data_IF_503479454906
#
_entry.id   IF_503479454906
#
_cell.length_a   1.000
_cell.length_b   1.000
_cell.length_c   1.000
_cell.angle_alpha   90.00
_cell.angle_beta   90.00
_cell.angle_gamma   90.00
#
_symmetry.space_group_name_H-M   'P 1'
#
loop_
_entity.id
_entity.type
_entity.pdbx_description
1 polymer ?
#
# COMPACT_ATOMS: atom_id res chain seq x y z
N UNK A 1 13.65 3.32 5.24
CA UNK A 1 14.06 1.63 5.05
C UNK A 1 13.17 0.95 6.04
N UNK A 2 13.20 -0.43 5.52
CA UNK A 2 12.79 -1.51 6.21
C UNK A 2 13.52 -2.02 6.58
N UNK A 3 13.42 -3.05 7.79
CA UNK A 3 14.50 -3.56 8.23
C UNK A 3 13.59 -5.12 8.95
N UNK A 4 13.61 -6.09 8.58
CA UNK A 4 12.78 -7.16 9.15
C UNK A 4 13.53 -8.59 9.74
N UNK A 5 14.11 -8.91 11.06
CA UNK A 5 15.04 -9.31 12.26
C UNK A 5 13.95 -10.64 12.50
N UNK A 6 14.14 -11.96 12.10
CA UNK A 6 14.33 -12.90 12.54
C UNK A 6 12.36 -13.61 12.51
N UNK A 7 12.04 -12.51 11.72
CA UNK A 7 10.16 -13.11 11.65
C UNK A 7 9.70 -14.49 11.73
N UNK A 8 9.04 -14.26 12.74
CA UNK A 8 8.21 -15.75 12.83
C UNK A 8 6.43 -15.43 12.81
N UNK A 9 5.60 -16.48 11.82
CA UNK A 9 4.46 -16.23 11.77
C UNK A 9 3.68 -17.69 12.61
N UNK A 10 2.60 -18.00 13.22
CA UNK A 10 2.45 -19.30 13.55
C UNK A 10 0.82 -19.10 13.49
N UNK A 11 -0.04 -19.77 12.66
CA UNK A 11 -1.87 -19.50 13.26
C UNK A 11 -1.73 -21.18 13.57
N UNK A 12 -1.84 -21.38 14.71
CA UNK A 12 -2.11 -22.89 15.34
C UNK A 12 -0.82 -23.50 15.11
N UNK A 13 -0.35 -24.44 14.53
CA UNK A 13 0.28 -25.39 14.16
C UNK A 13 1.03 -25.08 12.68
N UNK A 14 0.10 -24.48 11.91
CA UNK A 14 0.99 -23.65 10.44
C UNK A 14 2.00 -22.77 10.99
N UNK A 15 3.24 -22.92 10.42
CA UNK A 15 4.15 -21.87 10.54
C UNK A 15 3.94 -21.26 8.63
N UNK A 16 3.46 -20.01 9.20
CA UNK A 16 3.19 -19.47 7.63
C UNK A 16 4.60 -18.76 7.18
N UNK A 17 5.12 -18.00 7.97
CA UNK A 17 6.68 -17.43 8.34
C UNK A 17 7.79 -17.58 8.90
N UNK A 18 8.88 -18.52 8.42
CA UNK A 18 10.08 -18.89 9.47
C UNK A 18 11.05 -18.50 8.95
N UNK A 19 11.46 -17.37 10.16
CA UNK A 19 12.80 -16.97 10.72
C UNK A 19 13.28 -15.95 9.86
N UNK A 20 12.66 -14.90 8.91
CA UNK A 20 12.79 -14.23 7.90
C UNK A 20 13.44 -13.14 8.68
N UNK A 21 14.81 -12.86 7.36
CA UNK A 21 15.24 -11.77 7.63
C UNK A 21 16.09 -10.89 6.46
N UNK A 22 15.74 -9.50 6.35
CA UNK A 22 16.17 -8.87 5.00
C UNK A 22 16.12 -7.61 5.48
N UNK A 23 16.90 -6.98 4.37
CA UNK A 23 16.71 -5.51 4.78
C UNK A 23 16.25 -4.86 3.19
N UNK A 24 15.58 -3.31 3.44
CA UNK A 24 14.72 -3.13 1.66
C UNK A 24 15.51 -1.37 2.38
N UNK A 25 16.59 -1.10 1.17
CA UNK A 25 17.13 -0.04 1.02
C UNK A 25 16.35 1.37 0.81
N UNK A 26 16.22 2.31 0.41
CA UNK A 26 15.43 3.33 -0.03
C UNK A 26 15.29 3.76 -1.78
N UNK A 27 13.98 4.18 -3.17
CA UNK A 27 14.59 4.53 -3.53
C UNK A 27 14.46 3.26 -4.99
N UNK A 28 14.49 2.00 -4.96
CA UNK A 28 14.18 1.15 -5.35
C UNK A 28 12.88 0.42 -5.57
N UNK A 29 12.86 -0.49 -6.85
CA UNK A 29 11.68 -1.07 -6.48
C UNK A 29 12.40 -3.22 -6.07
N UNK A 30 11.53 -3.14 -5.14
CA UNK A 30 11.17 -5.17 -4.95
C UNK A 30 10.27 -5.51 -4.79
N UNK A 31 10.60 -6.71 -5.99
CA UNK A 31 9.52 -7.44 -5.91
C UNK A 31 9.90 -9.28 -4.55
N UNK A 32 8.56 -9.14 -4.28
CA UNK A 32 8.37 -10.54 -3.47
C UNK A 32 8.08 -11.53 -4.42
N UNK A 33 8.87 -12.69 -4.49
CA UNK A 33 8.78 -13.71 -5.51
C UNK A 33 8.47 -15.17 -4.72
N UNK A 34 7.76 -15.91 -4.83
CA UNK A 34 7.81 -17.35 -4.25
C UNK A 34 5.73 -18.08 -4.89
N UNK A 35 6.01 -19.13 -4.36
CA UNK A 35 4.87 -20.01 -4.77
C UNK A 35 3.69 -19.14 -3.99
N UNK A 36 2.30 -19.47 -4.49
CA UNK A 36 1.16 -19.62 -3.36
C UNK A 36 0.97 -20.22 -2.00
N UNK A 37 1.10 -19.31 -0.81
CA UNK A 37 1.18 -20.40 0.47
C UNK A 37 2.41 -20.38 0.91
N UNK A 38 3.85 -19.27 0.33
CA UNK A 38 4.87 -19.00 0.92
C UNK A 38 5.52 -18.39 2.23
N UNK A 39 3.81 -17.37 2.16
CA UNK A 39 4.01 -15.99 3.32
C UNK A 39 4.23 -14.88 2.77
N UNK A 40 3.98 -14.34 1.36
CA UNK A 40 4.32 -13.22 1.17
C UNK A 40 3.21 -12.21 2.01
N UNK A 41 2.02 -12.44 1.44
CA UNK A 41 1.29 -11.39 2.40
C UNK A 41 0.64 -11.70 3.77
N UNK A 42 1.21 -12.47 3.88
CA UNK A 42 1.40 -12.58 5.28
C UNK A 42 2.72 -12.01 6.03
N UNK A 43 3.47 -11.84 5.04
CA UNK A 43 5.18 -10.74 5.38
C UNK A 43 4.61 -9.15 5.18
N UNK A 44 3.87 -9.12 4.33
CA UNK A 44 3.37 -8.03 3.49
C UNK A 44 2.46 -7.23 4.92
N UNK A 45 1.23 -8.11 5.37
CA UNK A 45 0.55 -7.68 6.32
C UNK A 45 1.40 -7.38 7.27
N UNK A 46 2.54 -8.16 8.00
CA UNK A 46 3.35 -7.73 9.63
C UNK A 46 3.93 -6.34 9.20
N UNK A 47 4.70 -6.15 7.86
CA UNK A 47 5.07 -4.78 7.71
C UNK A 47 4.32 -3.77 7.73
N UNK A 48 3.05 -4.10 7.10
CA UNK A 48 2.11 -3.18 6.87
C UNK A 48 1.28 -2.75 8.48
N UNK A 49 1.89 -3.30 9.41
CA UNK A 49 1.10 -3.26 10.82
C UNK A 49 -0.75 -3.63 11.36
N UNK A 50 -0.89 -4.39 10.04
CA UNK A 50 -2.36 -5.43 10.01
C UNK A 50 -2.25 -6.80 10.91
N UNK A 51 -1.21 -7.10 11.00
CA UNK A 51 -1.36 -8.62 11.51
C UNK A 51 0.02 -8.44 12.22
N UNK A 52 0.11 -9.15 13.59
CA UNK A 52 1.20 -9.01 14.18
C UNK A 52 2.02 -10.48 14.42
N UNK A 53 3.61 -9.74 14.28
CA UNK A 53 3.99 -11.32 14.00
C UNK A 53 4.06 -12.28 15.80
N UNK A 54 4.22 -13.49 15.68
CA UNK A 54 4.52 -14.47 16.26
C UNK A 54 5.91 -14.19 17.11
N UNK A 55 7.02 -13.80 16.11
CA UNK A 55 8.27 -13.75 16.83
C UNK A 55 8.91 -12.56 15.89
N UNK A 56 9.84 -12.02 16.34
CA UNK A 56 10.48 -10.87 15.52
C UNK A 56 10.30 -9.56 15.66
N UNK A 57 11.05 -8.95 14.67
CA UNK A 57 10.32 -7.53 14.35
C UNK A 57 10.71 -6.83 13.21
N UNK A 58 9.43 -5.93 13.07
CA UNK A 58 9.47 -5.18 11.78
C UNK A 58 10.38 -3.64 11.98
N UNK A 59 10.92 -3.03 11.51
CA UNK A 59 11.37 -1.73 11.92
C UNK A 59 11.09 -1.05 10.40
N UNK A 60 10.47 0.32 10.06
CA UNK A 60 10.35 0.94 9.13
C UNK A 60 10.91 2.36 9.83
N UNK A 61 11.77 2.72 8.54
CA UNK A 61 12.58 3.76 9.24
C UNK A 61 13.11 4.07 10.50
N UNK A 62 13.53 3.17 11.12
CA UNK A 62 13.63 2.79 12.78
C UNK A 62 12.48 2.49 13.42
N UNK A 63 11.66 2.82 13.28
CA UNK A 63 10.36 2.86 14.10
C UNK A 63 9.87 1.62 14.14
N UNK A 64 9.88 0.58 15.01
CA UNK A 64 9.32 -0.74 15.51
C UNK A 64 7.63 -0.85 14.88
N UNK A 65 7.18 -1.09 14.05
CA UNK A 65 5.71 -1.77 13.31
C UNK A 65 4.37 -1.85 14.87
N UNK A 66 4.79 -2.76 15.61
CA UNK A 66 4.60 -2.74 17.12
C UNK A 66 4.32 -2.01 17.91
N UNK A 67 5.31 -1.51 18.29
CA UNK A 67 5.80 -0.31 19.57
C UNK A 67 5.46 0.72 19.29
N UNK A 68 5.56 1.68 17.84
CA UNK A 68 5.37 2.97 17.56
C UNK A 68 4.80 2.98 16.21
N UNK A 69 3.08 1.56 16.20
CA UNK A 69 2.54 1.92 15.13
C UNK A 69 1.88 3.28 14.02
N UNK A 70 2.10 4.06 15.07
CA UNK A 70 1.76 5.67 14.07
C UNK A 70 2.54 6.26 13.52
N UNK A 71 4.05 6.45 14.45
CA UNK A 71 5.46 6.85 13.56
C UNK A 71 5.42 6.04 12.44
N UNK A 72 5.44 4.65 12.60
CA UNK A 72 5.72 3.49 11.25
C UNK A 72 5.40 3.60 10.22
N UNK A 73 3.47 3.87 10.68
CA UNK A 73 2.70 4.01 9.17
C UNK A 73 2.63 5.24 8.60
N UNK A 74 3.25 6.45 9.28
CA UNK A 74 3.34 7.37 8.62
C UNK A 74 4.35 7.07 7.05
N UNK A 75 5.26 6.97 7.61
CA UNK A 75 6.28 6.02 5.98
C UNK A 75 5.54 5.73 5.33
N UNK A 76 4.66 4.67 5.06
CA UNK A 76 4.11 3.70 4.76
C UNK A 76 2.61 3.73 4.16
N UNK A 77 2.73 3.82 2.09
CA UNK A 77 2.00 3.90 1.80
C UNK A 77 1.25 2.03 1.28
N UNK A 78 -0.22 1.87 1.24
CA UNK A 78 -0.37 0.25 1.30
C UNK A 78 -1.75 0.33 0.56
N UNK A 79 -1.44 -0.64 -0.69
CA UNK A 79 -2.49 -1.21 -1.43
C UNK A 79 -2.30 -2.75 -1.41
N UNK A 80 -3.71 -3.11 -0.37
CA UNK A 80 -3.99 -4.46 -0.35
C UNK A 80 -4.25 -5.08 -1.92
N UNK A 81 -4.22 -6.47 -1.84
CA UNK A 81 -4.59 -6.89 -2.74
C UNK A 81 -6.60 -6.72 -3.30
N UNK A 82 -7.46 -6.65 -2.28
CA UNK A 82 -8.62 -6.06 -1.93
C UNK A 82 -8.74 -4.51 -1.58
N UNK A 83 -8.44 -3.47 -2.40
CA UNK A 83 -8.86 -2.64 -1.81
C UNK A 83 -9.94 -2.05 -0.75
N UNK A 84 -9.90 -2.03 0.53
CA UNK A 84 -11.33 -1.61 0.94
C UNK A 84 -11.83 -0.18 1.27
N UNK A 85 -12.75 0.01 0.08
CA UNK A 85 -13.25 0.90 -0.70
C UNK A 85 -14.56 1.23 -0.33
N UNK A 86 -15.03 2.40 0.22
CA UNK A 86 -16.33 3.03 0.24
C UNK A 86 -17.04 2.86 -0.64
N UNK A 87 -18.12 2.04 -0.98
CA UNK A 87 -18.61 1.69 -2.62
C UNK A 87 -20.02 2.85 -2.64
N UNK A 88 -20.32 3.20 -1.44
CA UNK A 88 -21.54 4.17 -2.51
C UNK A 88 -20.74 5.93 -1.60
N UNK A 89 -19.52 6.10 -1.67
CA UNK A 89 -19.05 7.37 -1.66
C UNK A 89 -18.14 7.78 -2.70
N UNK A 90 -18.23 8.64 -3.54
CA UNK A 90 -16.99 9.31 -4.82
C UNK A 90 -15.97 9.00 -4.13
N UNK A 91 -15.05 9.00 -5.55
CA UNK A 91 -13.76 8.99 -5.53
C UNK A 91 -13.27 9.91 -4.68
N UNK A 92 -13.74 11.73 -4.79
CA UNK A 92 -13.47 12.31 -4.12
C UNK A 92 -13.45 12.62 -2.64
N UNK A 93 -14.92 12.34 -2.16
CA UNK A 93 -15.41 12.18 -1.02
C UNK A 93 -14.19 10.95 -0.39
N UNK A 94 -14.28 9.87 -0.88
CA UNK A 94 -13.50 8.63 -0.32
C UNK A 94 -11.98 9.61 0.12
N UNK A 95 -11.10 9.97 -0.98
CA UNK A 95 -10.15 9.96 -1.05
C UNK A 95 -9.57 11.45 0.14
N UNK A 96 -10.65 12.38 0.20
CA UNK A 96 -10.51 13.48 0.93
C UNK A 96 -11.03 12.57 3.19
N UNK A 97 -11.40 11.66 3.23
CA UNK A 97 -12.05 10.97 3.88
C UNK A 97 -10.43 10.07 4.31
N UNK A 98 -10.12 9.34 3.38
CA UNK A 98 -8.40 8.80 3.70
C UNK A 98 -7.42 10.20 4.17
N UNK A 99 -7.50 11.18 3.69
CA UNK A 99 -6.36 12.05 3.34
C UNK A 99 -6.99 12.66 5.04
N UNK A 100 -8.04 12.89 5.43
CA UNK A 100 -8.14 13.33 7.11
C UNK A 100 -7.59 11.93 7.78
N UNK A 101 -7.58 10.67 7.11
CA UNK A 101 -7.09 9.32 8.48
C UNK A 101 -5.67 9.54 8.53
N UNK A 102 -5.32 10.18 7.67
CA UNK A 102 -3.65 9.73 7.43
C UNK A 102 -3.42 11.23 8.06
N UNK A 103 -4.26 12.10 8.66
CA UNK A 103 -4.06 13.29 9.50
C UNK A 103 -3.12 14.46 8.39
N UNK A 104 -3.54 14.81 7.28
CA UNK A 104 -3.47 15.58 6.08
C UNK A 104 -3.81 16.82 6.55
N UNK A 105 -3.46 18.14 7.11
CA UNK A 105 -3.93 19.47 6.95
C UNK A 105 -5.10 19.57 6.36
N UNK A 106 -6.09 20.27 6.47
CA UNK A 106 -7.12 20.62 5.83
C UNK A 106 -7.06 21.73 4.46
N UNK A 107 -5.91 22.70 4.77
CA UNK A 107 -5.69 23.33 3.92
C UNK A 107 -4.72 22.79 2.73
N UNK A 108 -3.86 21.81 2.83
CA UNK A 108 -3.56 20.81 2.30
C UNK A 108 -4.20 20.02 1.07
N UNK A 109 -4.89 19.16 2.09
CA UNK A 109 -6.04 18.21 1.51
C UNK A 109 -5.96 18.34 -0.16
N UNK A 110 -6.89 19.11 -0.26
CA UNK A 110 -7.37 19.17 -1.94
C UNK A 110 -5.89 19.58 -3.21
N UNK A 111 -5.10 19.86 -3.09
CA UNK A 111 -4.35 20.21 -3.63
C UNK A 111 -3.49 19.07 -3.53
N UNK A 112 -2.85 17.93 -2.75
CA UNK A 112 -2.32 16.99 -2.69
C UNK A 112 -3.50 15.37 -3.33
N UNK A 113 -4.52 15.72 -3.10
CA UNK A 113 -5.92 14.55 -3.43
C UNK A 113 -5.85 15.09 -5.46
N UNK A 114 -5.81 16.38 -5.94
CA UNK A 114 -5.64 16.58 -7.08
C UNK A 114 -3.91 16.01 -8.14
N UNK A 115 -3.58 16.31 -7.08
CA UNK A 115 -1.91 15.75 -8.04
C UNK A 115 -1.92 14.23 -7.87
N UNK A 116 -2.31 13.77 -6.53
CA UNK A 116 -2.63 12.01 -7.09
C UNK A 116 -3.67 11.60 -7.67
N UNK A 117 -4.96 12.32 -7.55
CA UNK A 117 -5.86 12.25 -8.53
C UNK A 117 -5.23 12.05 -10.21
N UNK A 118 -4.25 13.24 -10.77
CA UNK A 118 -3.74 12.80 -11.89
C UNK A 118 -2.68 12.03 -11.68
N UNK A 119 -1.98 11.78 -10.87
CA UNK A 119 -0.87 11.00 -10.77
C UNK A 119 -1.37 9.71 -11.08
N UNK A 120 -2.65 9.01 -10.77
CA UNK A 120 -2.75 7.60 -11.02
C UNK A 120 -4.09 7.63 -12.35
N UNK A 121 -4.25 8.66 -12.90
CA UNK A 121 -5.25 9.04 -13.72
C UNK A 121 -6.58 8.85 -13.25
N UNK A 122 -7.33 9.08 -12.55
CA UNK A 122 -8.64 8.91 -12.05
C UNK A 122 -9.35 10.88 -12.14
N UNK A 123 -8.89 11.85 -12.27
CA UNK A 123 -9.30 13.03 -12.54
C UNK A 123 -10.94 12.91 -13.29
N UNK A 124 -10.71 12.52 -13.90
CA UNK A 124 -12.17 12.18 -14.84
C UNK A 124 -13.32 11.53 -14.35
N UNK A 125 -13.38 10.59 -13.25
CA UNK A 125 -14.06 9.67 -12.56
C UNK A 125 -14.05 10.52 -11.11
N UNK A 126 -13.50 11.52 -10.68
CA UNK A 126 -13.73 12.42 -9.07
C UNK A 126 -14.95 12.24 -8.74
N UNK A 127 -15.85 12.59 -9.02
CA UNK A 127 -17.51 12.71 -8.52
C UNK A 127 -18.39 11.46 -9.14
N UNK A 128 -17.20 10.41 -9.92
CA UNK A 128 -18.27 8.86 -9.84
C UNK A 128 -18.42 8.71 -8.29
N UNK A 129 -19.54 7.36 -8.46
CA UNK A 129 -19.39 6.74 -6.92
C UNK A 129 -18.61 5.47 -7.44
N UNK A 130 -17.94 5.26 -6.50
CA UNK A 130 -16.76 3.90 -6.47
C UNK A 130 -17.38 2.57 -6.81
N UNK A 131 -18.37 2.49 -6.74
CA UNK A 131 -19.41 1.18 -7.20
C UNK A 131 -19.96 1.45 -8.63
N UNK A 132 -19.90 2.20 -9.06
CA UNK A 132 -20.00 2.66 -10.50
C UNK A 132 -18.92 1.76 -11.44
N UNK A 133 -17.64 2.19 -10.67
CA UNK A 133 -16.23 2.36 -11.42
C UNK A 133 -15.83 0.60 -11.95
N UNK A 134 -15.03 0.71 -12.78
CA UNK A 134 -14.97 -0.82 -13.56
C UNK A 134 -13.46 -1.44 -12.05
N UNK A 135 -12.86 -2.49 -12.23
CA UNK A 135 -12.01 -2.88 -11.22
C UNK A 135 -10.51 -2.20 -11.64
N UNK A 136 -10.18 -1.89 -12.62
CA UNK A 136 -9.06 -1.35 -12.61
C UNK A 136 -9.65 0.41 -12.12
N UNK A 137 -10.48 1.03 -12.41
CA UNK A 137 -10.58 2.51 -11.98
C UNK A 137 -10.78 1.94 -10.20
N UNK A 138 -11.41 1.21 -9.60
CA UNK A 138 -10.87 0.68 -8.58
C UNK A 138 -9.77 0.45 -7.94
N UNK A 139 -8.93 0.13 -8.39
CA UNK A 139 -7.47 -0.52 -8.22
C UNK A 139 -6.36 0.94 -7.86
N UNK A 140 -6.59 1.34 -8.79
CA UNK A 140 -6.29 2.86 -9.23
C UNK A 140 -7.26 4.02 -7.78
N UNK A 141 -7.70 4.07 -7.25
CA UNK A 141 -8.36 4.23 -6.11
C UNK A 141 -7.72 4.05 -5.02
N UNK A 142 -7.65 2.64 -4.75
CA UNK A 142 -6.79 1.99 -3.77
C UNK A 142 -5.28 2.44 -4.17
N UNK A 143 -4.92 2.92 -4.81
CA UNK A 143 -3.65 3.33 -5.04
C UNK A 143 -3.41 4.75 -5.08
N UNK A 144 -4.44 5.58 -5.18
CA UNK A 144 -4.14 6.94 -4.87
C UNK A 144 -4.11 6.92 -3.26
N UNK A 145 -5.58 6.25 -2.57
CA UNK A 145 -5.30 5.90 -1.35
C UNK A 145 -3.68 5.77 -0.70
N UNK A 146 -2.81 5.00 -1.23
CA UNK A 146 -1.61 4.48 -0.84
C UNK A 146 -0.79 5.59 -1.16
N UNK A 147 -0.66 6.27 -2.22
CA UNK A 147 0.04 7.52 -2.14
C UNK A 147 -0.24 9.04 -1.73
N UNK A 148 -1.33 8.92 -1.33
CA UNK A 148 -1.96 10.21 -0.41
C UNK A 148 -0.54 10.72 1.13
N UNK A 149 -0.55 11.52 0.68
CA UNK A 149 0.41 11.90 1.20
C UNK A 149 1.62 11.95 1.43
N UNK A 150 2.29 11.04 0.52
CA UNK A 150 3.45 10.88 -0.42
C UNK A 150 4.76 10.40 0.35
N UNK A 151 4.09 8.85 0.98
CA UNK A 151 4.30 8.33 2.09
C UNK A 151 6.15 7.42 1.28
N UNK A 152 7.25 7.58 1.56
CA UNK A 152 8.75 7.25 1.67
C UNK A 152 8.43 5.78 1.14
N UNK A 153 7.54 4.73 1.39
CA UNK A 153 7.41 3.51 1.21
C UNK A 153 6.19 3.28 1.02
N UNK A 154 5.80 2.83 -0.44
CA UNK A 154 4.44 2.18 -0.95
C UNK A 154 4.61 0.35 -1.30
N UNK A 155 3.45 -0.32 -0.49
CA UNK A 155 3.64 -1.58 -0.54
C UNK A 155 2.32 -1.78 -1.35
N UNK A 156 2.50 -2.87 -2.34
CA UNK A 156 1.63 -3.12 -3.37
C UNK A 156 1.48 -4.32 -3.13
N UNK A 157 0.40 -5.24 -2.59
CA UNK A 157 -0.48 -6.54 -2.53
C UNK A 157 -1.01 -6.98 -4.18
N UNK A 158 -0.19 -7.55 -4.66
CA UNK A 158 -0.68 -7.76 -6.26
C UNK A 158 -1.21 -7.25 -7.12
N UNK A 159 -0.40 -5.86 -7.09
CA UNK A 159 -1.62 -4.91 -7.58
C UNK A 159 -2.62 -4.80 -8.80
N UNK A 160 -1.78 -5.79 -9.74
CA UNK A 160 -2.51 -6.58 -11.19
C UNK A 160 -4.16 -7.76 -11.35
N UNK A 161 -4.24 -7.58 -10.29
CA UNK A 161 -4.79 -9.08 -10.06
C UNK A 161 -6.22 -9.09 -10.43
N UNK A 162 -6.31 -9.46 -11.44
CA UNK A 162 -7.70 -9.67 -12.42
C UNK A 162 -8.22 -8.20 -12.99
N UNK A 163 -6.73 -7.83 -13.70
CA UNK A 163 -6.98 -6.49 -14.37
C UNK A 163 -7.18 -7.05 -16.18
N UNK A 164 -7.14 -6.05 -17.14
CA UNK A 164 -7.01 -6.66 -18.25
C UNK A 164 -5.74 -6.41 -18.86
N UNK A 165 -5.35 -7.54 -20.22
CA UNK A 165 -3.48 -6.94 -20.53
C UNK A 165 -3.55 -5.37 -20.84
N UNK A 166 -3.67 -4.50 -20.90
CA UNK A 166 -4.07 -3.00 -21.04
C UNK A 166 -3.47 -2.64 -19.83
N UNK A 167 -4.92 -2.90 -18.84
CA UNK A 167 -4.51 -1.92 -17.55
C UNK A 167 -3.23 -2.62 -16.61
N UNK A 168 -2.85 -3.61 -17.17
CA UNK A 168 -1.51 -4.33 -16.45
C UNK A 168 -0.38 -3.82 -16.64
N UNK A 169 -0.13 -3.17 -18.16
CA UNK A 169 0.63 -2.54 -18.89
C UNK A 169 0.53 -1.33 -18.07
N UNK A 170 -0.70 -0.25 -17.87
CA UNK A 170 -0.72 0.84 -17.16
C UNK A 170 -0.66 0.77 -15.47
N UNK A 171 -0.64 0.07 -15.15
CA UNK A 171 -0.39 -0.35 -13.46
C UNK A 171 0.73 -0.21 -13.13
N UNK A 172 1.91 -0.58 -14.09
CA UNK A 172 3.07 -1.57 -14.32
C UNK A 172 3.86 -0.07 -14.68
N UNK A 173 3.26 0.65 -15.32
CA UNK A 173 3.91 2.33 -15.91
C UNK A 173 3.77 2.90 -14.65
N UNK A 174 2.54 3.15 -14.21
CA UNK A 174 2.54 3.89 -13.01
C UNK A 174 3.53 3.54 -11.81
N UNK A 175 3.41 2.18 -11.56
CA UNK A 175 4.33 2.02 -10.43
C UNK A 175 5.58 2.38 -10.92
N UNK A 176 6.49 2.15 -12.06
CA UNK A 176 7.67 2.72 -12.37
C UNK A 176 7.97 4.29 -12.34
N UNK A 177 6.65 4.85 -12.34
CA UNK A 177 6.61 6.79 -12.16
C UNK A 177 6.83 6.48 -10.91
N UNK A 178 6.13 6.15 -9.79
CA UNK A 178 5.82 6.06 -8.60
C UNK A 178 7.37 5.94 -7.87
N UNK A 179 7.78 4.94 -8.01
CA UNK A 179 9.18 4.43 -7.51
C UNK A 179 10.46 5.68 -7.60
N UNK A 180 10.30 6.43 -8.79
CA UNK A 180 11.24 7.64 -8.84
C UNK A 180 11.56 8.19 -7.61
N UNK A 181 10.29 8.42 -6.79
CA UNK A 181 9.91 9.62 -6.01
C UNK A 181 9.78 8.15 -4.60
N UNK A 182 9.62 7.28 -4.70
CA UNK A 182 9.60 6.26 -3.39
C UNK A 182 10.30 4.75 -3.36
N UNK A 183 10.37 4.09 -2.27
CA UNK A 183 10.73 2.64 -2.16
C UNK A 183 9.19 2.01 -2.59
N UNK A 184 9.31 1.20 -3.78
CA UNK A 184 7.64 0.10 -4.05
C UNK A 184 8.35 -1.40 -3.85
N UNK A 185 7.35 -2.13 -3.00
CA UNK A 185 7.38 -3.51 -2.71
C UNK A 185 6.03 -4.12 -3.51
#
# INVERSE_FOLDING_TARGET
>A
MIEVRNLVKKYGDHLAVDHLSFQIEAGRIYGFLGPNGAGKSTTMNIMTGYLGATEGEVLIDGHDILKEPEEAKRHIGYLPEQPPLYMDMTVREYLEFAAELKGLKKKQRSGEIEEVEKMVRIKDVEHRLIKNLSKGYRQRVGLAQAVLGFPEIIILDEPSVGLDPKQIIEIRELIRKLAKNHTVI
#
